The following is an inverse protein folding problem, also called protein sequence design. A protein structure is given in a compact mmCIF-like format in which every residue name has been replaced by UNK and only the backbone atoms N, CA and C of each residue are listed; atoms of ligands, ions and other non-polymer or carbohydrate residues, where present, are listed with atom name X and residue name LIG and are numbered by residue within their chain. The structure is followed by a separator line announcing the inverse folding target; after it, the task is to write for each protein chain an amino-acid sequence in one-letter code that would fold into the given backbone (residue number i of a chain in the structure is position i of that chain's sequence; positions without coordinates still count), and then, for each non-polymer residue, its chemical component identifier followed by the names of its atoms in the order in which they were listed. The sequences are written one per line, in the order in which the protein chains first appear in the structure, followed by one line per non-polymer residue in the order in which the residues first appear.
data_IF_663567769472
#
_entry.id   IF_663567769472
#
_cell.length_a   1.000
_cell.length_b   1.000
_cell.length_c   1.000
_cell.angle_alpha   90.00
_cell.angle_beta   90.00
_cell.angle_gamma   90.00
#
_symmetry.space_group_name_H-M   'P 1'
#
loop_
_entity.id
_entity.type
_entity.pdbx_description
1 polymer ?
#
# COMPACT_ATOMS: atom_id res chain seq x y z
N UNK A 1 -7.77 2.96 21.67
CA UNK A 1 -8.18 3.46 21.00
C UNK A 1 -7.37 4.17 19.97
N UNK A 2 -7.08 3.61 19.07
CA UNK A 2 -6.33 4.25 17.91
C UNK A 2 -6.95 5.58 17.50
N UNK A 3 -6.17 6.79 17.15
CA UNK A 3 -6.73 7.93 16.45
C UNK A 3 -6.59 7.85 15.07
N UNK A 4 -6.55 6.23 14.65
CA UNK A 4 -6.99 6.42 12.68
C UNK A 4 -7.94 5.05 12.77
N UNK A 5 -8.77 4.76 13.63
CA UNK A 5 -9.49 3.43 13.81
C UNK A 5 -9.15 2.19 13.16
N UNK A 6 -7.58 1.83 13.70
CA UNK A 6 -6.73 0.67 13.11
C UNK A 6 -6.24 1.07 11.53
N UNK A 7 -6.66 1.84 10.95
CA UNK A 7 -6.32 1.56 9.42
C UNK A 7 -4.96 1.53 9.66
N UNK A 8 -3.81 1.69 9.74
CA UNK A 8 -2.51 1.42 9.74
C UNK A 8 -2.06 -0.10 9.87
N UNK A 9 -2.82 -0.49 10.35
CA UNK A 9 -2.83 -2.55 10.68
C UNK A 9 -3.52 -2.72 9.55
N UNK A 10 -4.69 -2.46 9.02
CA UNK A 10 -5.26 -2.86 7.84
C UNK A 10 -4.68 -2.47 6.58
N UNK A 11 -4.11 -1.31 6.13
CA UNK A 11 -2.98 -0.76 5.11
C UNK A 11 -2.31 -2.21 5.06
N UNK A 12 -0.98 -2.53 6.46
CA UNK A 12 0.13 -3.57 6.54
C UNK A 12 -0.61 -4.73 5.62
N UNK A 13 -1.81 -5.30 6.37
CA UNK A 13 -2.61 -6.44 5.74
C UNK A 13 -3.16 -6.57 4.29
N UNK A 14 -3.53 -5.55 3.96
CA UNK A 14 -3.95 -5.02 2.82
C UNK A 14 -2.74 -5.55 1.72
N UNK A 15 -1.62 -4.86 2.12
CA UNK A 15 -0.14 -5.34 1.14
C UNK A 15 0.12 -6.66 1.17
N UNK A 16 0.24 -7.27 3.10
CA UNK A 16 0.70 -8.72 2.88
C UNK A 16 -0.35 -9.85 2.22
N UNK A 17 -1.77 -9.41 1.85
CA UNK A 17 -2.63 -10.36 1.46
C UNK A 17 -2.24 -9.98 -0.72
N UNK A 18 -1.94 -8.89 -0.74
CA UNK A 18 -1.55 -9.20 -1.88
C UNK A 18 -0.07 -10.03 -2.53
N UNK A 19 1.12 -9.73 -1.74
CA UNK A 19 2.21 -10.07 -1.97
C UNK A 19 2.30 -11.83 -1.47
N UNK A 20 1.30 -12.22 -0.45
CA UNK A 20 0.88 -13.41 -0.85
C UNK A 20 0.22 -14.43 -1.52
N UNK A 21 -0.89 -13.69 -2.12
CA UNK A 21 -1.63 -13.66 -3.26
C UNK A 21 -0.65 -14.10 -4.70
N UNK A 22 0.13 -13.89 -5.13
CA UNK A 22 1.11 -13.75 -6.03
C UNK A 22 1.36 -15.42 -6.26
N UNK A 23 1.24 -16.21 -5.06
CA UNK A 23 1.99 -17.18 -5.00
C UNK A 23 3.16 -17.43 -5.51
N UNK A 24 4.31 -16.47 -5.45
CA UNK A 24 5.70 -16.63 -5.77
C UNK A 24 6.58 -16.33 -4.22
N UNK A 25 7.49 -17.25 -4.02
CA UNK A 25 8.39 -17.75 -3.27
C UNK A 25 9.13 -16.64 -2.98
N UNK A 26 9.42 -16.09 -3.89
CA UNK A 26 10.50 -15.16 -3.98
C UNK A 26 9.84 -13.81 -3.02
N UNK A 27 9.17 -13.23 -3.67
CA UNK A 27 7.51 -12.30 -2.96
C UNK A 27 7.62 -12.06 -1.71
N UNK A 28 7.38 -13.85 -1.36
CA UNK A 28 7.07 -14.33 -0.22
C UNK A 28 7.94 -13.92 1.00
N UNK A 29 9.35 -14.60 0.70
CA UNK A 29 10.18 -14.35 1.42
C UNK A 29 11.01 -13.15 1.73
N UNK A 30 10.23 -12.49 0.60
CA UNK A 30 10.37 -10.55 1.12
C UNK A 30 9.15 -9.71 1.49
N UNK A 31 8.65 -10.74 1.91
CA UNK A 31 7.22 -9.86 2.43
C UNK A 31 7.91 -9.16 4.14
N UNK A 32 8.72 -9.02 4.96
CA UNK A 32 9.04 -8.74 5.99
C UNK A 32 9.83 -7.61 5.70
N UNK A 33 10.72 -7.68 4.77
CA UNK A 33 11.77 -6.39 4.38
C UNK A 33 10.28 -5.44 3.76
N UNK A 34 9.70 -5.66 3.07
CA UNK A 34 8.54 -5.24 2.51
C UNK A 34 7.86 -4.36 3.69
N UNK A 35 6.84 -5.54 4.87
CA UNK A 35 6.39 -4.76 5.54
C UNK A 35 7.47 -3.42 6.68
N UNK A 36 8.72 -3.99 6.86
CA UNK A 36 9.23 -3.14 7.59
C UNK A 36 9.71 -1.90 6.55
N UNK A 37 9.62 -1.76 5.42
CA UNK A 37 10.07 -0.82 4.74
C UNK A 37 8.42 0.32 4.88
N UNK A 38 7.59 -0.57 4.66
CA UNK A 38 6.01 0.81 4.69
C UNK A 38 6.13 1.23 6.08
N UNK A 39 6.40 0.44 6.97
CA UNK A 39 6.37 1.15 8.55
C UNK A 39 7.29 2.13 8.35
N UNK A 40 8.23 1.77 8.30
CA UNK A 40 9.18 3.13 8.10
C UNK A 40 9.18 4.51 7.11
N UNK A 41 8.48 4.01 6.20
CA UNK A 41 8.23 5.01 5.38
C UNK A 41 6.78 6.01 6.49
N UNK A 42 6.29 5.31 6.42
CA UNK A 42 4.54 5.31 6.93
C UNK A 42 5.33 6.35 8.25
N UNK A 43 6.46 5.90 8.97
CA UNK A 43 6.31 6.77 10.42
C UNK A 43 7.09 8.17 9.74
N UNK A 44 7.06 8.37 8.55
CA UNK A 44 7.67 9.95 8.49
C UNK A 44 6.51 10.86 7.42
N UNK A 45 5.43 10.11 7.33
CA UNK A 45 4.33 10.78 6.53
C UNK A 45 3.51 11.80 8.09
N UNK A 46 3.12 12.95 7.63
CA UNK A 46 3.43 13.91 8.71
C UNK A 46 1.47 13.84 9.29
N UNK A 47 0.63 13.44 7.93
CA UNK A 47 -0.99 13.43 8.39
C UNK A 47 -1.10 12.30 7.44
N UNK A 48 -1.98 11.64 7.69
CA UNK A 48 -2.50 10.08 6.38
C UNK A 48 -4.01 11.14 6.07
N UNK A 49 -4.17 10.72 4.94
CA UNK A 49 -5.47 11.34 3.72
C UNK A 49 -5.88 9.92 3.53
N UNK A 50 -6.39 8.90 4.39
CA UNK A 50 -7.47 7.69 4.63
C UNK A 50 -8.00 7.81 3.49
N UNK A 51 -8.76 8.32 3.04
CA UNK A 51 -9.65 8.71 2.59
C UNK A 51 -8.82 8.37 0.74
N UNK A 52 -8.00 9.16 0.66
CA UNK A 52 -7.63 9.23 -0.71
C UNK A 52 -6.36 8.19 -0.94
N UNK A 53 -6.09 7.02 0.02
CA UNK A 53 -5.31 6.26 0.29
C UNK A 53 -6.15 5.26 -0.25
N UNK A 54 -7.62 4.69 0.55
CA UNK A 54 -8.27 3.74 -0.09
C UNK A 54 -8.47 3.99 -0.91
N UNK A 55 -9.08 5.53 -1.82
CA UNK A 55 -9.29 5.57 -3.17
C UNK A 55 -8.39 4.66 -4.25
N UNK A 56 -6.94 4.76 -4.07
CA UNK A 56 -5.85 3.93 -4.62
C UNK A 56 -6.32 2.56 -4.54
N UNK A 57 -6.32 1.93 -3.23
CA UNK A 57 -6.63 0.69 -2.67
C UNK A 57 -7.52 -0.10 -3.41
N UNK A 58 -8.81 0.75 -3.43
CA UNK A 58 -9.85 0.62 -4.30
C UNK A 58 -9.72 -0.31 -5.88
N UNK A 59 -9.23 0.97 -6.60
CA UNK A 59 -8.71 0.78 -7.89
C UNK A 59 -7.23 -0.44 -8.15
N UNK A 60 -6.77 -0.32 -6.95
CA UNK A 60 -5.86 -1.97 -7.07
C UNK A 60 -6.38 -3.11 -6.89
N UNK A 61 -7.47 -3.42 -5.84
CA UNK A 61 -8.49 -4.23 -5.75
C UNK A 61 -9.07 -4.45 -6.81
N UNK A 62 -9.82 -3.55 -7.59
CA UNK A 62 -10.68 -3.81 -8.65
C UNK A 62 -9.97 -4.39 -10.46
N UNK A 63 -8.48 -3.63 -10.17
CA UNK A 63 -7.73 -4.27 -11.62
C UNK A 63 -7.31 -5.56 -10.96
N UNK A 64 -7.08 -5.93 -9.79
CA UNK A 64 -6.71 -7.30 -9.08
C UNK A 64 -7.85 -8.42 -9.18
N UNK A 65 -8.69 -7.77 -9.06
CA UNK A 65 -10.25 -8.82 -9.59
C UNK A 65 -10.70 -8.68 -10.65
N UNK A 66 -10.41 -8.25 -11.67
CA UNK A 66 -10.30 -8.20 -13.18
C UNK A 66 -8.83 -8.78 -13.68
N UNK A 67 -8.09 -9.35 -13.05
CA UNK A 67 -7.22 -10.40 -13.30
C UNK A 67 -6.14 -9.05 -14.74
N UNK A 68 -6.63 -7.75 -13.82
CA UNK A 68 -6.08 -7.03 -15.43
C UNK A 68 -4.47 -6.37 -13.95
N UNK A 69 -3.26 -7.31 -14.63
CA UNK A 69 -2.26 -6.91 -14.27
C UNK A 69 -1.41 -5.78 -14.57
N UNK A 70 -1.46 -5.14 -16.00
CA UNK A 70 -1.00 -3.44 -16.18
C UNK A 70 -1.93 -2.64 -15.45
N UNK A 71 -2.91 -2.58 -14.97
CA UNK A 71 -3.88 -1.96 -14.63
C UNK A 71 -3.59 -1.67 -12.76
N UNK A 72 -3.17 -3.25 -12.08
CA UNK A 72 -3.15 -3.31 -10.74
C UNK A 72 -1.93 -2.62 -10.59
N UNK A 73 -0.62 -3.03 -11.56
CA UNK A 73 0.68 -2.21 -11.58
C UNK A 73 0.58 -1.13 -11.69
N UNK A 74 -0.12 -0.06 -12.76
CA UNK A 74 -0.35 1.28 -12.82
C UNK A 74 -0.75 1.78 -11.83
N UNK A 75 -1.90 1.40 -11.00
CA UNK A 75 -2.60 1.95 -9.85
C UNK A 75 -1.82 1.94 -8.34
N UNK A 76 -1.03 0.51 -8.17
CA UNK A 76 -0.21 0.81 -7.37
C UNK A 76 1.26 1.79 -7.58
N UNK A 77 1.51 1.62 -8.49
CA UNK A 77 2.42 2.57 -9.45
C UNK A 77 2.43 4.34 -9.08
N UNK A 78 1.10 4.59 -9.04
CA UNK A 78 0.66 5.81 -9.08
C UNK A 78 0.59 6.51 -7.34
N UNK A 79 0.18 5.14 -6.60
CA UNK A 79 -0.20 5.06 -5.21
C UNK A 79 0.77 5.39 -4.46
N UNK A 80 2.09 4.63 -4.80
CA UNK A 80 3.98 4.84 -4.84
C UNK A 80 3.81 5.90 -4.50
N UNK A 81 3.47 6.55 -6.07
CA UNK A 81 4.05 7.79 -6.17
C UNK A 81 3.01 9.16 -5.41
N UNK A 82 2.21 8.73 -5.33
CA UNK A 82 1.08 9.96 -4.39
C UNK A 82 2.16 9.83 -3.08
N UNK A 83 2.42 8.50 -2.66
CA UNK A 83 3.03 8.73 -1.63
C UNK A 83 4.62 9.45 -0.92
N UNK A 84 5.39 8.98 -2.05
CA UNK A 84 6.57 9.42 -1.89
C UNK A 84 6.56 11.17 -2.36
N UNK A 85 5.80 11.63 -2.93
CA UNK A 85 5.39 13.01 -3.73
C UNK A 85 4.89 14.08 -2.41
N UNK A 86 4.30 13.28 -1.62
CA UNK A 86 3.97 13.93 -0.27
C UNK A 86 5.29 14.03 0.75
N UNK A 87 5.92 12.59 0.69
CA UNK A 87 7.17 12.83 1.53
C UNK A 87 8.11 14.62 1.03
N UNK A 88 7.96 14.21 -0.06
CA UNK A 88 9.14 15.09 -0.51
C UNK A 88 9.00 16.39 -0.84
N UNK A 89 7.65 16.87 -0.95
CA UNK A 89 7.02 18.30 -0.51
C UNK A 89 6.90 18.71 0.99
N UNK A 90 7.28 17.62 1.98
CA UNK A 90 6.67 17.99 3.38
C UNK A 90 5.35 18.16 3.72
N UNK A 91 4.67 17.83 2.52
CA UNK A 91 2.80 17.57 2.71
C UNK A 91 2.65 16.61 3.47
#
# INVERSE_FOLDING_TARGET
NSTDNHYGEADKEFHRIIALSANNPVVEGMIQSLLITHAKIDSQIPYRERDVTVEYHKKIYDALAKRDPYKAHYHMYEHLKFVRDKILKGM
#
